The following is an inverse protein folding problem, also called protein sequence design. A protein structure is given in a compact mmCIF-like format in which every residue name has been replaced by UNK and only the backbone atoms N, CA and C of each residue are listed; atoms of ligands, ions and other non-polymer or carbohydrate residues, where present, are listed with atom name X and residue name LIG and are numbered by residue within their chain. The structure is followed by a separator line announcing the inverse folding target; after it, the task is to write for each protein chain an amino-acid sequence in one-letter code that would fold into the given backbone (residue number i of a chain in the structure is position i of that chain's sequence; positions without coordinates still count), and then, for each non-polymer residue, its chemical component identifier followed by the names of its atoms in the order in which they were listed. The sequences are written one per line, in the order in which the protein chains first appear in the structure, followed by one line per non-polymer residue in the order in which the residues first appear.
data_IF_115849292083
#
_entry.id   IF_115849292083
#
_cell.length_a   1.000
_cell.length_b   1.000
_cell.length_c   1.000
_cell.angle_alpha   90.00
_cell.angle_beta   90.00
_cell.angle_gamma   90.00
#
_symmetry.space_group_name_H-M   'P 1'
#
loop_
_entity.id
_entity.type
_entity.pdbx_description
1 polymer ?
#
# COMPACT_ATOMS: atom_id res chain seq x y z
N UNK A 1 -10.67 -4.26 7.11
CA UNK A 1 -9.79 -3.02 7.48
C UNK A 1 -10.16 -2.03 5.81
N UNK A 2 -9.43 -0.75 6.27
CA UNK A 2 -9.56 0.09 5.58
C UNK A 2 -8.41 1.18 4.88
N UNK A 3 -8.80 1.18 3.54
CA UNK A 3 -7.75 1.53 3.14
C UNK A 3 -8.13 3.07 2.90
N UNK A 4 -7.04 3.84 2.94
CA UNK A 4 -7.14 5.37 2.64
C UNK A 4 -5.80 5.63 1.69
N UNK A 5 -6.51 6.89 0.57
CA UNK A 5 -5.48 7.15 -0.35
C UNK A 5 -5.41 8.41 -0.61
N UNK A 6 -4.05 9.27 -0.36
CA UNK A 6 -3.91 10.27 -0.28
C UNK A 6 -3.98 10.76 -2.05
N UNK A 7 -4.19 12.35 -1.87
CA UNK A 7 -4.50 12.86 -3.60
C UNK A 7 -3.05 13.12 -4.04
N UNK A 8 -1.74 12.71 -3.48
CA UNK A 8 -0.74 12.58 -4.57
C UNK A 8 -0.68 10.88 -5.16
N UNK A 9 -1.16 10.36 -4.16
CA UNK A 9 -1.09 8.94 -4.36
C UNK A 9 -1.98 8.47 -5.26
N UNK A 10 -3.20 8.88 -5.17
CA UNK A 10 -4.25 8.69 -6.12
C UNK A 10 -3.91 9.31 -8.01
N UNK A 11 -3.56 10.38 -8.06
CA UNK A 11 -2.27 11.57 -8.80
C UNK A 11 -1.32 10.34 -9.53
N UNK A 12 -0.70 9.77 -8.92
CA UNK A 12 0.51 8.65 -9.67
C UNK A 12 -0.22 7.25 -9.86
N UNK A 13 -0.81 6.80 -9.01
CA UNK A 13 -1.86 5.50 -9.59
C UNK A 13 -2.91 6.03 -10.66
N UNK A 14 -3.17 7.17 -10.91
CA UNK A 14 -4.13 7.55 -12.24
C UNK A 14 -3.06 7.65 -13.72
N UNK A 15 -1.98 8.50 -12.95
CA UNK A 15 -0.77 8.47 -14.11
C UNK A 15 -0.23 6.78 -14.43
N UNK A 16 -0.22 6.04 -13.85
CA UNK A 16 -0.13 4.62 -14.40
C UNK A 16 -0.97 3.43 -14.58
N UNK A 17 -1.81 4.19 -14.24
CA UNK A 17 -3.16 3.24 -15.03
C UNK A 17 -2.95 1.84 -14.48
N UNK A 18 -2.85 2.10 -12.76
CA UNK A 18 -3.12 0.85 -11.60
C UNK A 18 -4.74 0.27 -11.70
N UNK A 19 -4.85 -0.32 -12.19
CA UNK A 19 -6.15 -1.09 -11.62
C UNK A 19 -5.90 -2.26 -10.50
N UNK A 20 -4.61 -2.76 -10.32
CA UNK A 20 -4.41 -4.25 -9.40
C UNK A 20 -3.88 -3.62 -8.85
N UNK A 21 -3.71 -3.98 -7.69
CA UNK A 21 -2.98 -3.45 -6.45
C UNK A 21 -2.29 -4.34 -5.50
N UNK A 22 -1.00 -4.61 -5.18
CA UNK A 22 -0.74 -5.69 -4.05
C UNK A 22 -0.07 -4.89 -2.93
N UNK A 23 -0.42 -5.04 -1.47
CA UNK A 23 0.17 -4.72 -0.85
C UNK A 23 0.73 -5.71 0.53
N UNK A 24 1.99 -5.91 0.66
CA UNK A 24 3.08 -6.88 1.14
C UNK A 24 3.66 -6.66 1.71
N UNK A 25 4.72 -7.13 2.51
CA UNK A 25 5.46 -7.12 3.15
C UNK A 25 6.49 -7.10 2.16
N UNK A 26 7.45 -6.39 2.36
CA UNK A 26 9.07 -6.18 1.48
C UNK A 26 10.22 -6.45 2.12
N UNK A 27 9.95 -6.01 3.66
CA UNK A 27 11.26 -6.55 4.64
C UNK A 27 11.00 -6.37 5.67
N UNK A 28 12.41 -6.37 6.41
CA UNK A 28 12.17 -6.25 7.88
C UNK A 28 13.20 -5.16 8.22
N UNK A 29 13.27 -4.08 9.05
CA UNK A 29 13.76 -3.57 9.47
C UNK A 29 14.15 -3.03 10.98
N UNK A 30 14.56 -2.10 11.63
CA UNK A 30 14.98 -2.09 12.87
C UNK A 30 13.40 -1.61 13.66
N UNK A 31 12.35 -1.11 13.02
CA UNK A 31 11.36 -0.86 13.41
C UNK A 31 10.10 -2.30 13.23
N UNK A 32 10.49 -3.31 12.51
CA UNK A 32 9.85 -4.34 12.61
C UNK A 32 9.87 -4.61 10.77
N UNK A 33 8.95 -5.11 10.47
CA UNK A 33 8.14 -5.35 8.95
C UNK A 33 8.09 -3.79 8.21
N UNK A 34 8.52 -3.64 7.12
CA UNK A 34 7.68 -2.57 6.54
C UNK A 34 7.07 -3.29 5.01
N UNK A 35 5.83 -2.02 4.46
CA UNK A 35 5.49 -2.43 3.70
C UNK A 35 5.36 -2.29 2.18
N UNK A 36 5.35 -2.91 1.16
CA UNK A 36 5.31 -2.26 -0.08
C UNK A 36 3.87 -2.38 -0.98
N UNK A 37 4.05 -1.43 -1.54
CA UNK A 37 2.71 -1.54 -2.22
C UNK A 37 3.47 -1.90 -4.34
N UNK A 38 2.48 -2.62 -5.18
CA UNK A 38 3.13 -3.16 -6.23
C UNK A 38 2.32 -3.55 -7.42
N UNK A 39 1.91 -3.10 -8.66
CA UNK A 39 1.24 -3.82 -9.27
C UNK A 39 0.83 -5.05 -9.85
N UNK A 40 0.10 -5.93 -9.47
CA UNK A 40 0.03 -7.14 -9.82
C UNK A 40 -1.39 -7.82 -8.99
N UNK A 41 -2.31 -8.83 -9.65
CA UNK A 41 -2.82 -9.72 -9.36
C UNK A 41 -3.15 -10.19 -7.52
N UNK A 42 -4.66 -10.37 -7.28
CA UNK A 42 -4.22 -10.89 -6.16
C UNK A 42 -3.59 -12.43 -6.33
N UNK A 43 -3.28 -12.92 -4.70
CA UNK A 43 -2.73 -14.08 -4.34
C UNK A 43 -3.57 -14.97 -3.67
N UNK A 44 -3.10 -16.27 -3.66
CA UNK A 44 -4.38 -16.56 -2.78
C UNK A 44 -4.34 -16.60 -1.01
N UNK A 45 -4.88 -16.58 -0.43
CA UNK A 45 -5.66 -15.93 0.54
C UNK A 45 -5.20 -14.34 1.12
N UNK A 46 -5.29 -13.33 0.09
CA UNK A 46 -4.67 -11.70 -0.11
C UNK A 46 -6.77 -11.84 0.12
N UNK A 47 -6.83 -10.52 1.46
CA UNK A 47 -8.19 -10.23 1.29
C UNK A 47 -8.02 -8.63 0.31
N UNK A 48 -9.17 -8.95 -0.33
CA UNK A 48 -9.07 -7.60 -1.73
C UNK A 48 -10.30 -6.64 -1.18
N UNK A 49 -9.61 -5.49 -1.38
CA UNK A 49 -10.82 -4.30 -1.31
C UNK A 49 -10.85 -3.82 -2.40
N UNK A 50 -12.02 -3.22 -2.90
CA UNK A 50 -12.04 -2.15 -3.66
C UNK A 50 -12.49 -0.81 -3.58
N UNK A 51 -11.47 0.24 -4.01
CA UNK A 51 -11.94 1.45 -3.99
C UNK A 51 -11.64 2.44 -5.44
N UNK A 52 -11.68 3.32 -5.60
CA UNK A 52 -12.03 4.28 -6.25
C UNK A 52 -11.90 3.33 -7.81
N UNK A 53 -12.38 2.65 -8.20
CA UNK A 53 -12.24 1.80 -9.52
C UNK A 53 -10.83 0.85 -9.51
N UNK A 54 -10.35 0.62 -8.57
CA UNK A 54 -9.05 -0.52 -8.44
C UNK A 54 -9.31 -0.94 -6.57
N UNK A 55 -9.04 -2.54 -7.28
CA UNK A 55 -8.56 -3.50 -6.49
C UNK A 55 -7.30 -3.77 -6.04
N UNK A 56 -7.53 -3.23 -4.65
CA UNK A 56 -6.29 -3.96 -3.30
C UNK A 56 -6.16 -4.72 -2.70
N UNK A 57 -4.94 -6.02 -3.14
CA UNK A 57 -4.97 -7.13 -2.61
C UNK A 57 -4.15 -7.34 -1.17
N UNK A 58 -4.35 -7.08 -0.13
CA UNK A 58 -3.54 -7.28 0.87
C UNK A 58 -3.52 -8.49 1.85
N UNK A 59 -2.26 -9.14 1.53
CA UNK A 59 -1.45 -9.77 2.35
C UNK A 59 -2.24 -10.18 4.02
N UNK A 60 -2.96 -11.64 3.89
CA UNK A 60 -3.69 -11.84 5.04
C UNK A 60 -2.88 -11.58 6.58
N UNK A 61 -1.48 -11.34 6.12
CA UNK A 61 -1.35 -11.39 7.86
C UNK A 61 -1.16 -10.08 8.14
N UNK A 62 -1.00 -9.25 7.19
CA UNK A 62 -1.47 -7.50 7.22
C UNK A 62 -2.54 -7.24 7.55
N UNK A 63 -3.54 -7.76 7.07
CA UNK A 63 -4.84 -7.76 6.99
C UNK A 63 -5.41 -7.87 8.47
N UNK A 64 -4.81 -9.15 9.12
CA UNK A 64 -5.36 -9.41 10.32
C UNK A 64 -5.21 -8.51 10.97
N UNK A 65 -3.95 -7.62 11.31
CA UNK A 65 -2.95 -7.21 12.05
C UNK A 65 -3.47 -5.71 12.49
N UNK A 66 -3.71 -5.22 11.03
CA UNK A 66 -4.20 -3.39 10.58
C UNK A 66 -5.31 -3.26 10.56
N UNK A 67 -6.10 -2.02 11.23
CA UNK A 67 -7.03 -2.14 11.25
C UNK A 67 -7.44 -0.73 10.14
N UNK A 68 -6.52 0.16 9.92
CA UNK A 68 -6.24 0.88 7.83
C UNK A 68 -5.50 1.45 8.16
N UNK A 69 -4.75 1.19 6.45
CA UNK A 69 -3.52 1.87 6.17
C UNK A 69 -4.04 2.81 5.10
N UNK A 70 -2.51 3.76 5.27
CA UNK A 70 -2.70 4.93 4.55
C UNK A 70 -1.86 4.91 2.82
N UNK A 71 -2.28 5.16 1.82
CA UNK A 71 -1.01 4.59 0.66
C UNK A 71 -1.03 6.50 0.13
N UNK A 72 0.35 6.85 0.28
CA UNK A 72 0.92 8.20 0.22
C UNK A 72 1.78 8.23 -0.95
N UNK A 73 2.45 8.57 -1.20
CA UNK A 73 3.19 8.92 -2.67
C UNK A 73 4.10 10.08 -2.17
N UNK A 74 5.39 10.32 -2.21
CA UNK A 74 6.36 11.38 -2.70
C UNK A 74 7.24 11.32 -3.34
N UNK A 75 7.87 12.71 -3.71
CA UNK A 75 8.30 13.05 -4.82
C UNK A 75 9.31 13.86 -4.35
N UNK A 76 10.90 13.37 -4.05
CA UNK A 76 11.61 14.17 -3.37
C UNK A 76 13.01 14.43 -4.81
N UNK A 77 14.04 15.13 -4.58
CA UNK A 77 14.86 15.31 -5.38
C UNK A 77 16.12 13.83 -5.64
N UNK A 78 16.33 13.44 -4.15
CA UNK A 78 16.82 12.16 -4.05
C UNK A 78 16.11 10.96 -4.45
N UNK A 79 14.56 10.77 -4.66
CA UNK A 79 13.79 9.92 -4.69
C UNK A 79 12.66 9.59 -4.48
N UNK A 80 11.75 8.67 -4.97
CA UNK A 80 10.30 8.70 -5.49
C UNK A 80 9.59 7.95 -5.39
N UNK A 81 8.54 7.79 -4.66
CA UNK A 81 7.73 5.63 -4.36
C UNK A 81 6.52 6.28 -3.36
N UNK A 82 5.94 5.55 -3.17
CA UNK A 82 4.56 4.89 -3.02
C UNK A 82 5.18 4.67 -0.75
N UNK A 83 4.44 5.36 -0.44
CA UNK A 83 4.73 4.87 1.09
C UNK A 83 3.13 4.30 1.55
N UNK A 84 3.34 3.49 2.36
CA UNK A 84 2.44 2.98 3.15
C UNK A 84 2.54 3.22 4.62
N UNK A 85 1.47 4.18 5.23
CA UNK A 85 1.48 4.43 6.64
C UNK A 85 0.23 3.20 7.29
N UNK A 86 0.59 2.84 8.26
CA UNK A 86 -0.13 2.26 8.81
C UNK A 86 -0.71 2.16 10.60
N UNK A 87 -2.59 2.23 10.27
CA UNK A 87 -2.64 2.55 11.75
C UNK A 87 -2.07 4.53 12.40
N UNK A 88 -1.81 4.78 11.25
CA UNK A 88 -0.87 6.35 11.45
C UNK A 88 0.47 6.35 11.95
N UNK A 89 0.78 5.19 11.74
CA UNK A 89 2.54 5.31 11.82
C UNK A 89 3.08 4.81 10.51
N UNK A 90 4.46 5.17 9.99
CA UNK A 90 5.18 4.86 8.67
C UNK A 90 5.38 3.65 9.10
N UNK A 91 5.49 2.85 7.07
CA UNK A 91 5.69 1.62 7.85
C UNK A 91 7.60 1.17 7.09
N UNK A 92 8.09 2.63 6.88
CA UNK A 92 9.47 2.35 6.46
C UNK A 92 10.22 2.61 7.70
N UNK A 93 11.48 1.72 7.42
CA UNK A 93 12.79 2.11 8.43
C UNK A 93 13.79 3.12 8.40
#
# INVERSE_FOLDING_TARGET
MEIRITEKAAAELDNINADNLRIAVQGYGWSGPYFGLAQGEPQYGDVTIEKDGRTFAVEREIADVVNYLEIDYYKGWLRKGFQININGRSSSC
#
